data_IF_746036096368
#
_entry.id   IF_746036096368
#
_cell.length_a   1.000
_cell.length_b   1.000
_cell.length_c   1.000
_cell.angle_alpha   90.00
_cell.angle_beta   90.00
_cell.angle_gamma   90.00
#
_symmetry.space_group_name_H-M   'P 1'
#
loop_
_entity.id
_entity.type
_entity.pdbx_description
1 polymer ?
#
# COMPACT_ATOMS: atom_id res chain seq x y z
N UNK A 1 5.65 16.85 26.16
CA UNK A 1 4.32 16.69 25.66
C UNK A 1 3.75 17.62 25.14
N UNK A 2 4.80 18.74 23.86
CA UNK A 2 4.15 19.06 22.74
C UNK A 2 4.89 18.60 21.75
N UNK A 3 5.18 18.14 21.73
CA UNK A 3 6.21 17.56 20.24
C UNK A 3 5.96 16.05 19.97
N UNK A 4 5.47 14.92 21.15
CA UNK A 4 4.51 13.45 20.57
C UNK A 4 3.25 14.09 19.80
N UNK A 5 2.36 15.31 20.59
CA UNK A 5 1.54 15.51 19.39
C UNK A 5 1.52 16.12 17.57
N UNK A 6 2.80 16.36 17.67
CA UNK A 6 3.20 16.75 16.26
C UNK A 6 3.82 15.38 15.72
N UNK A 7 4.59 14.70 15.78
CA UNK A 7 4.93 13.33 15.41
C UNK A 7 3.29 12.47 14.95
N UNK A 8 2.55 12.41 16.04
CA UNK A 8 1.59 11.44 15.99
C UNK A 8 0.36 12.03 14.94
N UNK A 9 0.38 12.86 15.02
CA UNK A 9 -0.58 14.04 12.94
C UNK A 9 -0.10 13.60 12.20
N UNK A 10 1.79 14.07 11.86
CA UNK A 10 1.94 13.41 10.54
C UNK A 10 2.20 11.84 10.09
N UNK A 11 2.25 10.53 11.48
CA UNK A 11 2.13 9.62 11.12
C UNK A 11 1.09 9.56 10.53
N UNK A 12 -0.46 10.01 10.89
CA UNK A 12 -1.71 9.60 10.09
C UNK A 12 -2.13 10.09 8.97
N UNK A 13 -1.21 11.31 8.93
CA UNK A 13 -1.58 11.80 7.67
C UNK A 13 -0.81 11.35 6.76
N UNK A 14 0.61 10.74 6.81
CA UNK A 14 1.33 9.93 6.08
C UNK A 14 0.62 8.18 5.62
N UNK A 15 -0.25 8.09 6.79
CA UNK A 15 -1.01 6.21 6.51
C UNK A 15 -1.90 6.20 5.76
N UNK A 16 -3.07 8.06 5.46
CA UNK A 16 -3.76 8.21 4.64
C UNK A 16 -3.31 8.32 3.49
N UNK A 17 -2.77 9.46 3.00
CA UNK A 17 -1.83 9.46 1.80
C UNK A 17 -1.43 8.16 1.30
N UNK A 18 -0.75 7.26 2.45
CA UNK A 18 -0.19 6.10 1.63
C UNK A 18 -0.71 5.05 1.42
N UNK A 19 -2.32 5.26 2.48
CA UNK A 19 -3.35 4.60 1.14
C UNK A 19 -4.01 4.98 -0.04
N UNK A 20 -4.13 6.40 -0.20
CA UNK A 20 -4.76 6.71 -1.32
C UNK A 20 -3.50 6.30 -2.86
N UNK A 21 -2.39 6.42 -2.23
CA UNK A 21 -0.94 6.06 -3.44
C UNK A 21 -1.38 4.46 -3.82
N UNK A 22 -1.48 3.57 -2.63
CA UNK A 22 -1.75 2.34 -2.76
C UNK A 22 -3.39 1.80 -3.74
N UNK A 23 -4.28 2.88 -3.31
CA UNK A 23 -5.60 2.74 -4.38
C UNK A 23 -4.97 3.62 -5.17
N UNK A 24 -4.67 4.31 -5.89
CA UNK A 24 -4.08 5.05 -7.33
C UNK A 24 -3.00 3.89 -8.17
N UNK A 25 -1.83 3.64 -7.40
CA UNK A 25 -1.43 2.20 -7.58
C UNK A 25 -1.94 1.38 -8.25
N UNK A 26 -3.01 0.44 -7.29
CA UNK A 26 -3.90 -0.64 -7.93
C UNK A 26 -4.66 -0.15 -9.04
N UNK A 27 -4.97 0.84 -8.95
CA UNK A 27 -6.08 1.35 -10.23
C UNK A 27 -5.16 1.23 -11.71
N UNK A 28 -4.26 2.04 -11.16
CA UNK A 28 -3.43 2.09 -12.29
C UNK A 28 -2.41 1.09 -12.92
N UNK A 29 -2.08 0.26 -11.80
CA UNK A 29 -1.17 -1.21 -12.38
C UNK A 29 -2.34 -2.08 -12.87
N UNK A 30 -3.42 -1.84 -12.59
CA UNK A 30 -4.42 -2.50 -12.88
C UNK A 30 -4.67 -2.29 -14.22
N UNK A 31 -5.28 -1.06 -14.90
CA UNK A 31 -5.50 -0.81 -15.94
C UNK A 31 -4.23 -1.28 -17.13
N UNK A 32 -2.68 -0.83 -16.71
CA UNK A 32 -2.01 -1.19 -17.08
C UNK A 32 -1.86 -2.81 -17.65
N UNK A 33 -1.69 -3.98 -16.64
CA UNK A 33 -2.02 -5.19 -16.82
C UNK A 33 -3.02 -5.70 -17.79
N UNK A 34 -4.28 -5.31 -17.50
CA UNK A 34 -5.56 -5.57 -18.72
C UNK A 34 -5.35 -4.66 -19.80
N UNK A 35 -4.80 -3.69 -20.31
CA UNK A 35 -4.44 -3.52 -21.84
C UNK A 35 -3.15 -3.97 -22.39
N UNK A 36 -2.06 -4.38 -21.60
CA UNK A 36 -1.22 -5.31 -22.08
C UNK A 36 -1.71 -6.99 -22.34
N UNK A 37 -2.52 -7.16 -21.43
CA UNK A 37 -3.14 -8.69 -21.49
C UNK A 37 -3.76 -8.74 -22.66
N UNK A 38 -4.38 -7.85 -23.39
CA UNK A 38 -5.18 -7.70 -24.82
C UNK A 38 -3.85 -7.72 -25.54
N UNK A 39 -2.87 -7.50 -25.35
CA UNK A 39 -1.54 -7.13 -26.47
C UNK A 39 -0.38 -8.55 -26.39
N UNK A 40 -1.24 -9.43 -25.56
CA UNK A 40 0.13 -11.10 -25.44
C UNK A 40 0.43 -11.59 -27.12
N UNK A 41 0.42 -11.20 -27.59
CA UNK A 41 1.15 -11.72 -28.86
C UNK A 41 2.52 -11.40 -29.28
N UNK A 42 3.00 -10.50 -28.34
CA UNK A 42 4.56 -9.88 -28.84
C UNK A 42 5.64 -10.15 -27.49
N UNK A 43 6.63 -10.85 -27.48
CA UNK A 43 7.30 -11.21 -26.32
C UNK A 43 7.27 -10.00 -25.24
N UNK A 44 7.67 -8.82 -26.10
CA UNK A 44 7.89 -7.23 -25.11
C UNK A 44 6.48 -7.27 -24.39
N UNK A 45 5.39 -7.58 -24.58
CA UNK A 45 4.10 -7.37 -24.33
C UNK A 45 3.64 -8.46 -23.19
N UNK A 46 4.33 -9.42 -23.69
CA UNK A 46 4.29 -10.67 -22.35
C UNK A 46 4.86 -10.54 -20.82
N UNK A 47 6.67 -9.50 -21.50
CA UNK A 47 6.99 -9.48 -20.44
C UNK A 47 6.26 -8.26 -19.45
N UNK A 48 5.75 -7.14 -20.92
CA UNK A 48 5.22 -5.93 -19.83
C UNK A 48 4.56 -6.50 -18.90
N UNK A 49 3.69 -7.40 -19.29
CA UNK A 49 2.03 -7.90 -18.72
C UNK A 49 2.77 -8.71 -17.39
N UNK A 50 3.97 -9.48 -17.60
CA UNK A 50 4.37 -10.03 -15.87
C UNK A 50 4.64 -9.06 -15.00
N UNK A 51 5.68 -8.18 -15.46
CA UNK A 51 6.40 -6.57 -14.69
C UNK A 51 4.86 -6.29 -13.77
N UNK A 52 3.96 -5.73 -14.65
CA UNK A 52 2.81 -5.20 -14.33
C UNK A 52 2.07 -6.04 -12.94
N UNK A 53 1.71 -7.27 -13.53
CA UNK A 53 1.06 -8.11 -12.72
C UNK A 53 2.14 -8.35 -11.11
N UNK A 54 3.58 -8.26 -11.21
CA UNK A 54 4.41 -8.15 -10.12
C UNK A 54 4.41 -6.95 -9.36
N UNK A 55 4.05 -6.12 -9.94
CA UNK A 55 3.91 -4.46 -9.49
C UNK A 55 2.78 -4.70 -8.81
N UNK A 56 1.32 -4.87 -9.73
CA UNK A 56 -0.22 -5.62 -9.01
C UNK A 56 0.17 -6.04 -7.62
N UNK A 57 0.80 -7.17 -7.51
CA UNK A 57 0.92 -8.27 -6.17
C UNK A 57 1.29 -7.13 -5.61
N UNK A 58 2.63 -6.37 -5.55
CA UNK A 58 3.80 -5.63 -4.57
C UNK A 58 2.59 -4.65 -4.21
N UNK A 59 1.56 -3.95 -4.99
CA UNK A 59 0.73 -2.55 -4.46
C UNK A 59 -0.45 -3.21 -3.68
N UNK A 60 -1.22 -4.11 -4.03
CA UNK A 60 -2.02 -5.57 -3.15
C UNK A 60 -1.65 -6.12 -1.53
N UNK A 61 -0.10 -6.21 -1.66
CA UNK A 61 0.48 -6.85 -0.09
C UNK A 61 0.71 -5.43 0.86
N UNK A 62 1.09 -4.33 -0.35
CA UNK A 62 1.37 -2.95 0.90
C UNK A 62 -0.07 -2.45 0.66
N UNK A 63 -0.80 -2.35 -0.48
CA UNK A 63 -1.93 -1.93 0.28
C UNK A 63 -2.49 -2.83 1.24
N UNK A 64 -2.84 -3.82 1.85
CA UNK A 64 -2.81 -4.93 2.36
C UNK A 64 -2.47 -4.46 4.10
N UNK A 65 -0.98 -4.11 4.44
CA UNK A 65 -0.12 -4.22 5.34
C UNK A 65 -0.67 -2.72 5.35
N UNK A 66 -0.59 -1.30 4.58
CA UNK A 66 -1.43 -0.19 5.20
C UNK A 66 -2.51 -0.08 5.60
N UNK A 67 -3.56 -1.26 5.34
CA UNK A 67 -5.13 -1.07 5.37
C UNK A 67 -5.13 -1.86 7.02
N UNK A 68 -3.80 -2.46 7.83
CA UNK A 68 -3.82 -2.60 9.10
C UNK A 68 -3.48 -1.43 10.23
N UNK A 69 -4.02 -0.63 10.69
CA UNK A 69 -3.53 0.64 11.49
C UNK A 69 -4.16 0.01 12.87
N UNK A 70 -4.13 -1.42 13.10
CA UNK A 70 -4.88 -1.74 14.23
C UNK A 70 -3.89 -3.05 15.79
N UNK A 71 -2.61 -3.41 14.56
CA UNK A 71 -1.98 -4.51 16.08
C UNK A 71 -0.59 -3.20 16.34
N UNK A 72 -0.42 -2.20 16.05
CA UNK A 72 0.04 -1.11 17.30
C UNK A 72 -0.81 -0.47 17.95
N UNK A 73 -1.57 -0.66 17.61
CA UNK A 73 -2.49 -0.31 19.00
C UNK A 73 -2.80 -0.75 20.08
N UNK A 74 -2.66 -2.11 19.93
CA UNK A 74 -3.23 -3.01 20.55
C UNK A 74 -2.01 -3.32 22.02
N UNK A 75 -0.32 -3.48 21.04
CA UNK A 75 0.94 -3.29 21.85
C UNK A 75 0.74 -2.18 22.92
N UNK A 76 0.93 -0.79 22.73
CA UNK A 76 0.68 0.37 23.05
C UNK A 76 -0.42 0.82 24.09
N UNK A 77 -1.36 -0.54 24.11
CA UNK A 77 -2.61 -0.31 25.25
C UNK A 77 -2.36 -1.06 26.03
N UNK A 78 -1.45 -2.32 26.01
CA UNK A 78 -0.95 -2.99 27.13
C UNK A 78 0.19 -2.57 27.67
N UNK A 79 1.23 -2.08 27.22
CA UNK A 79 2.52 -1.37 28.01
C UNK A 79 2.01 -0.48 29.04
N UNK A 80 1.15 0.51 28.58
CA UNK A 80 0.82 1.64 29.27
C UNK A 80 -0.70 1.07 31.01
N UNK A 81 -0.90 -0.18 30.72
CA UNK A 81 -1.69 -0.98 31.74
C UNK A 81 -1.02 -1.58 32.47
N UNK A 82 0.28 -1.99 32.46
CA UNK A 82 1.44 -2.67 33.57
C UNK A 82 2.64 -1.85 34.21
N UNK A 83 2.30 -0.75 34.02
CA UNK A 83 2.89 0.50 34.79
C UNK A 83 2.00 1.30 35.37
#
# INVERSE_FOLDING_TARGET
>A
MKEEKKEMKDQKFDLEIQKEIAKIGMTATLGATVVTSMFMKNKIAKNTHIVAGVAFCGFALWHHILYQPKKQKVIDKLETKVN
#
